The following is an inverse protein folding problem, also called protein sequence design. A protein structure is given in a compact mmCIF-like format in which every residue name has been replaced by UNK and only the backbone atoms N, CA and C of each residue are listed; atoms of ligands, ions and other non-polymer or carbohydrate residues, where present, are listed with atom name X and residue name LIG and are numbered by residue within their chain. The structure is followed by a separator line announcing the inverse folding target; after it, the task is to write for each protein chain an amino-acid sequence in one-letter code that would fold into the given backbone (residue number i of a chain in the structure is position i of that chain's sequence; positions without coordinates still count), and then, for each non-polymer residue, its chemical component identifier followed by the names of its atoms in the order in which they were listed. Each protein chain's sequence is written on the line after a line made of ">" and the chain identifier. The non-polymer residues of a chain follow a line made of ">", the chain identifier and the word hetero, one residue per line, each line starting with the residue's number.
data_IF_358539743194
#
_entry.id   IF_358539743194
#
_cell.length_a   1.000
_cell.length_b   1.000
_cell.length_c   1.000
_cell.angle_alpha   90.00
_cell.angle_beta   90.00
_cell.angle_gamma   90.00
#
_symmetry.space_group_name_H-M   'P 1'
#
loop_
_entity.id
_entity.type
_entity.pdbx_description
1 polymer ?
#
# COMPACT_ATOMS: atom_id res chain seq x y z
N UNK A 1 5.46 48.86 43.54
CA UNK A 1 4.80 47.79 43.51
C UNK A 1 5.74 46.46 42.82
N UNK A 2 6.68 45.96 43.47
CA UNK A 2 7.34 45.00 43.28
C UNK A 2 7.01 43.60 42.34
N UNK A 3 7.19 43.13 40.86
CA UNK A 3 6.05 42.27 40.29
C UNK A 3 7.41 41.60 40.50
N UNK A 4 7.24 40.04 41.27
CA UNK A 4 8.38 39.45 41.37
C UNK A 4 8.04 38.40 40.27
N UNK A 5 9.57 38.86 39.33
CA UNK A 5 9.64 37.39 38.17
C UNK A 5 9.60 36.32 38.39
N UNK A 6 8.70 35.57 38.05
CA UNK A 6 8.57 34.11 38.74
C UNK A 6 9.83 33.28 37.48
N UNK A 7 10.92 32.71 37.49
CA UNK A 7 11.78 32.09 36.75
C UNK A 7 11.71 30.53 36.54
N UNK A 8 11.82 30.20 35.51
CA UNK A 8 11.91 28.87 35.65
C UNK A 8 12.68 28.21 36.53
N UNK A 9 12.80 27.08 37.05
CA UNK A 9 13.67 26.27 37.91
C UNK A 9 14.58 25.10 36.74
N UNK A 10 16.07 25.48 36.74
CA UNK A 10 16.62 24.37 35.81
C UNK A 10 16.40 22.48 35.91
N UNK A 11 15.63 22.60 37.51
CA UNK A 11 15.42 21.53 37.48
C UNK A 11 13.87 21.14 36.77
N UNK A 12 12.51 21.89 37.23
CA UNK A 12 11.78 22.09 36.26
C UNK A 12 11.67 21.74 35.09
N UNK A 13 12.75 22.36 34.35
CA UNK A 13 12.87 22.23 32.73
C UNK A 13 13.63 20.70 32.26
N UNK A 14 14.40 20.59 33.27
CA UNK A 14 15.44 18.88 33.32
C UNK A 14 14.26 17.51 33.46
N UNK A 15 12.92 18.12 34.92
CA UNK A 15 11.96 16.81 34.52
C UNK A 15 11.15 16.62 33.89
N UNK A 16 10.78 17.71 32.32
CA UNK A 16 9.63 17.98 31.28
C UNK A 16 11.01 17.57 30.51
N UNK A 17 12.28 17.80 30.03
CA UNK A 17 12.27 16.93 28.97
C UNK A 17 12.61 15.06 29.26
N UNK A 18 12.82 14.83 30.47
CA UNK A 18 12.62 13.15 31.11
C UNK A 18 11.33 13.09 30.58
N UNK A 19 10.02 13.55 30.89
CA UNK A 19 8.57 12.94 30.74
C UNK A 19 8.88 13.15 29.27
N UNK A 20 8.82 14.06 28.45
CA UNK A 20 8.98 13.98 27.08
C UNK A 20 9.54 13.03 26.61
N UNK A 21 10.85 12.57 26.49
CA UNK A 21 11.52 11.27 26.20
C UNK A 21 10.66 10.58 26.31
N UNK A 22 10.16 9.36 27.62
CA UNK A 22 9.32 8.51 28.10
C UNK A 22 8.48 8.62 26.94
N UNK A 23 7.35 9.56 26.65
CA UNK A 23 6.33 9.46 26.08
C UNK A 23 6.55 9.63 24.90
N UNK A 24 7.66 9.74 24.13
CA UNK A 24 7.89 10.27 22.89
C UNK A 24 8.20 8.35 22.52
N UNK A 25 9.20 7.92 23.63
CA UNK A 25 9.90 6.44 23.24
C UNK A 25 8.35 5.39 22.48
N UNK A 26 7.21 5.65 23.40
CA UNK A 26 6.07 4.74 23.08
C UNK A 26 5.66 5.22 22.00
N UNK A 27 5.45 6.78 21.88
CA UNK A 27 5.16 7.21 20.58
C UNK A 27 5.35 6.48 19.32
N UNK A 28 7.04 5.93 19.13
CA UNK A 28 7.69 5.69 17.88
C UNK A 28 7.41 4.49 17.84
N UNK A 29 7.34 3.77 18.57
CA UNK A 29 6.86 2.29 18.45
C UNK A 29 5.14 1.59 17.85
N UNK A 30 4.14 2.72 18.61
CA UNK A 30 2.92 2.54 17.64
C UNK A 30 3.11 3.58 16.55
N UNK A 31 3.57 4.15 15.98
CA UNK A 31 3.89 5.04 14.55
C UNK A 31 4.36 3.83 13.96
N UNK A 32 5.55 3.29 13.83
CA UNK A 32 5.84 2.03 12.75
C UNK A 32 4.85 0.98 12.37
N UNK A 33 3.93 0.53 13.78
CA UNK A 33 3.06 -0.57 13.03
C UNK A 33 1.60 0.58 12.22
N UNK A 34 2.14 1.56 13.09
CA UNK A 34 0.88 2.35 11.90
C UNK A 34 0.68 2.89 10.71
N UNK A 35 2.80 3.04 10.21
CA UNK A 35 2.88 3.32 8.82
C UNK A 35 2.44 1.86 7.92
N UNK A 36 3.29 0.53 8.52
CA UNK A 36 2.96 -0.64 7.84
C UNK A 36 1.48 -0.89 7.55
N UNK A 37 0.91 -0.46 8.55
CA UNK A 37 -0.79 -0.66 8.08
C UNK A 37 -1.53 0.12 7.13
N UNK A 38 -0.67 1.14 7.35
CA UNK A 38 -1.24 2.18 6.42
C UNK A 38 -0.90 2.01 4.61
N UNK A 39 0.50 1.04 4.45
CA UNK A 39 1.12 0.85 3.15
C UNK A 39 -0.16 -0.05 3.09
N UNK A 40 -0.31 -1.32 3.84
CA UNK A 40 -1.08 -2.24 3.69
C UNK A 40 -2.12 -1.85 2.88
N UNK A 41 -3.12 -1.09 3.18
CA UNK A 41 -3.90 -0.77 2.85
C UNK A 41 -4.24 0.17 1.74
N UNK A 42 -3.10 0.65 1.64
CA UNK A 42 -3.06 1.82 0.06
C UNK A 42 -2.54 0.46 -0.61
N UNK A 43 -2.22 -0.57 -0.58
CA UNK A 43 -1.69 -1.58 -1.32
C UNK A 43 -3.07 -2.46 -2.00
N UNK A 44 -3.49 -3.14 -1.00
CA UNK A 44 -5.03 -3.27 -1.23
C UNK A 44 -5.91 -2.38 -2.01
N UNK A 45 -5.67 -0.88 -1.79
CA UNK A 45 -6.56 -0.23 -2.33
C UNK A 45 -6.07 -0.11 -3.68
N UNK A 46 -4.60 -0.14 -4.43
CA UNK A 46 -4.38 0.34 -5.12
C UNK A 46 -4.92 -0.93 -6.38
N UNK A 47 -4.77 -2.47 -5.66
CA UNK A 47 -5.22 -3.79 -6.65
C UNK A 47 -6.84 -3.71 -6.51
N UNK A 48 -7.54 -3.05 -5.94
CA UNK A 48 -9.10 -2.99 -5.79
C UNK A 48 -9.17 -1.88 -7.20
N UNK A 49 -8.30 -1.07 -7.29
CA UNK A 49 -8.77 -0.16 -8.57
C UNK A 49 -8.19 -0.56 -9.79
N UNK A 50 -7.59 -1.77 -9.99
CA UNK A 50 -7.23 -2.83 -11.30
C UNK A 50 -8.54 -3.24 -11.67
N UNK A 51 -9.08 -3.96 -10.48
CA UNK A 51 -10.05 -4.66 -10.70
C UNK A 51 -11.46 -4.59 -11.91
N UNK A 52 -11.77 -3.21 -11.65
CA UNK A 52 -12.49 -2.82 -13.12
C UNK A 52 -12.06 -2.89 -14.45
N UNK A 53 -10.85 -2.33 -14.49
CA UNK A 53 -9.90 -2.10 -15.68
C UNK A 53 -9.65 -3.42 -16.73
N UNK A 54 -9.62 -4.57 -15.52
CA UNK A 54 -9.16 -5.95 -15.68
C UNK A 54 -10.48 -6.26 -16.52
N UNK A 55 -10.98 -6.16 -15.53
CA UNK A 55 -12.99 -6.50 -16.06
C UNK A 55 -13.35 -6.23 -17.26
N UNK A 56 -13.19 -4.74 -17.63
CA UNK A 56 -13.07 -4.51 -19.07
C UNK A 56 -12.64 -5.56 -19.87
N UNK A 57 -11.49 -5.59 -20.08
CA UNK A 57 -10.81 -5.97 -20.88
C UNK A 57 -11.01 -7.58 -21.39
N UNK A 58 -11.82 -8.21 -20.38
CA UNK A 58 -11.94 -9.64 -20.49
C UNK A 58 -13.56 -9.54 -21.26
N UNK A 59 -14.38 -8.33 -20.64
CA UNK A 59 -15.77 -8.05 -21.44
C UNK A 59 -15.26 -7.63 -23.02
N UNK A 60 -13.90 -7.19 -23.37
CA UNK A 60 -13.96 -6.57 -24.70
C UNK A 60 -13.25 -7.83 -25.59
N UNK A 61 -13.29 -9.16 -24.89
CA UNK A 61 -12.61 -10.60 -25.32
C UNK A 61 -11.34 -10.21 -25.68
N UNK A 62 -10.60 -9.26 -24.90
CA UNK A 62 -8.61 -9.45 -24.61
C UNK A 62 -8.21 -9.86 -23.61
N UNK A 63 -6.82 -10.70 -24.20
CA UNK A 63 -6.22 -11.25 -23.55
C UNK A 63 -5.51 -10.41 -22.64
N UNK A 64 -5.15 -10.66 -20.66
CA UNK A 64 -4.66 -9.87 -20.26
C UNK A 64 -3.15 -9.49 -20.69
N UNK A 65 -2.39 -8.44 -20.49
CA UNK A 65 -0.83 -8.89 -21.26
C UNK A 65 0.06 -8.52 -20.05
N UNK A 66 1.07 -8.95 -19.81
CA UNK A 66 2.25 -9.37 -18.77
C UNK A 66 2.36 -7.79 -18.26
N UNK A 67 2.53 -7.88 -16.96
CA UNK A 67 3.11 -6.65 -15.92
C UNK A 67 4.12 -6.13 -16.57
N UNK A 68 4.07 -4.98 -17.10
CA UNK A 68 5.61 -4.33 -17.38
C UNK A 68 4.85 -2.74 -16.54
N UNK A 69 5.49 -2.06 -16.15
CA UNK A 69 5.08 -0.36 -15.60
C UNK A 69 5.00 0.10 -17.01
N UNK A 70 3.81 0.76 -17.16
CA UNK A 70 3.37 1.76 -18.35
C UNK A 70 3.07 0.73 -19.14
N UNK A 71 3.26 -0.34 -19.95
CA UNK A 71 2.45 -1.44 -20.78
C UNK A 71 0.78 -1.43 -20.59
N UNK A 72 0.23 -1.44 -21.75
CA UNK A 72 -1.06 -1.51 -21.77
C UNK A 72 -1.55 -3.17 -20.80
N UNK A 73 -2.87 -2.96 -19.98
CA UNK A 73 -3.19 -4.02 -19.12
C UNK A 73 -3.40 -5.44 -19.86
N UNK A 74 -4.20 -5.48 -21.05
CA UNK A 74 -4.84 -6.02 -21.83
C UNK A 74 -4.13 -5.62 -23.33
N UNK A 75 -4.11 -6.53 -23.95
CA UNK A 75 -3.83 -6.37 -25.59
C UNK A 75 -4.94 -5.47 -26.20
N UNK A 76 -3.93 -4.32 -27.19
CA UNK A 76 -4.92 -3.33 -27.74
C UNK A 76 -5.76 -2.26 -27.03
N UNK A 77 -5.54 -2.30 -25.63
CA UNK A 77 -5.74 -1.32 -24.74
C UNK A 77 -5.56 -0.23 -24.46
N UNK A 78 -5.72 1.40 -24.09
CA UNK A 78 -4.79 2.40 -23.59
C UNK A 78 -4.88 2.40 -22.26
N UNK A 79 -5.80 1.42 -21.41
CA UNK A 79 -5.46 1.52 -19.89
C UNK A 79 -4.02 0.45 -19.27
N UNK A 80 -3.25 1.40 -18.93
CA UNK A 80 -1.82 0.78 -18.58
C UNK A 80 -1.61 0.53 -16.81
N UNK A 81 -1.39 -0.44 -16.84
CA UNK A 81 -1.04 -0.95 -15.10
C UNK A 81 -0.19 0.12 -14.61
N UNK A 82 -1.08 0.35 -13.27
CA UNK A 82 -0.44 1.64 -12.50
C UNK A 82 1.01 1.36 -12.37
N UNK A 83 1.44 2.35 -11.54
CA UNK A 83 2.87 2.47 -11.10
C UNK A 83 2.79 1.97 -9.39
N UNK A 84 3.35 0.82 -9.32
CA UNK A 84 3.29 0.68 -7.79
C UNK A 84 4.25 1.71 -7.08
N UNK A 85 4.00 2.63 -5.85
CA UNK A 85 4.65 3.32 -5.33
C UNK A 85 5.51 2.89 -5.01
N UNK A 86 6.86 3.27 -4.98
CA UNK A 86 8.16 2.94 -3.97
C UNK A 86 7.84 3.21 -2.74
N UNK A 87 7.31 3.74 -1.98
CA UNK A 87 6.55 4.28 -0.62
C UNK A 87 5.52 3.30 -0.20
N UNK A 88 4.99 2.60 -0.28
CA UNK A 88 3.93 1.35 -0.46
C UNK A 88 4.64 0.16 -0.40
N UNK A 89 5.24 0.03 -1.55
CA UNK A 89 5.98 -1.41 -1.78
C UNK A 89 7.46 -1.47 -2.46
N UNK A 90 8.66 -1.77 -1.68
CA UNK A 90 9.97 -1.60 -2.13
C UNK A 90 9.82 -2.12 -3.17
N UNK A 91 9.44 -3.38 -3.64
CA UNK A 91 9.43 -4.29 -4.92
C UNK A 91 7.70 -4.79 -5.03
N UNK A 92 7.37 -4.29 -6.18
CA UNK A 92 6.20 -4.81 -6.72
C UNK A 92 6.40 -6.14 -8.01
N UNK A 93 6.09 -6.86 -8.10
CA UNK A 93 5.63 -7.79 -8.86
C UNK A 93 4.09 -8.08 -9.12
N UNK A 94 3.95 -8.12 -9.88
CA UNK A 94 2.31 -8.44 -11.09
C UNK A 94 2.99 -9.76 -11.62
N UNK A 95 2.10 -11.04 -11.29
CA UNK A 95 1.89 -12.09 -12.41
C UNK A 95 0.49 -12.16 -12.90
N UNK A 96 0.25 -12.90 -13.39
CA UNK A 96 -1.14 -12.49 -14.50
C UNK A 96 -1.40 -13.86 -15.51
N UNK A 97 -2.85 -14.19 -15.20
CA UNK A 97 -2.93 -15.28 -15.54
C UNK A 97 -4.19 -15.42 -16.35
N UNK A 98 -4.38 -15.37 -18.07
CA UNK A 98 -5.28 -15.50 -18.72
C UNK A 98 -5.43 -16.19 -20.24
N UNK A 99 -5.82 -16.82 -20.51
CA UNK A 99 -5.50 -18.37 -20.98
C UNK A 99 -6.29 -18.06 -22.69
N UNK A 100 -7.17 -17.54 -22.02
CA UNK A 100 -8.58 -17.47 -23.09
C UNK A 100 -9.57 -16.05 -22.81
N UNK A 101 -9.65 -15.45 -24.20
CA UNK A 101 -10.08 -13.96 -24.20
C UNK A 101 -11.81 -14.61 -24.02
N UNK A 102 -12.12 -13.32 -22.76
CA UNK A 102 -14.02 -13.28 -22.61
C UNK A 102 -14.53 -14.65 -22.19
N UNK A 103 -13.93 -15.37 -21.52
CA UNK A 103 -14.27 -16.74 -20.86
C UNK A 103 -14.87 -16.23 -19.21
N UNK A 104 -14.30 -15.24 -18.96
CA UNK A 104 -14.69 -15.02 -17.49
C UNK A 104 -13.48 -15.38 -16.42
N UNK A 105 -12.67 -15.90 -17.14
CA UNK A 105 -11.09 -16.58 -15.94
C UNK A 105 -9.97 -16.30 -15.77
N UNK A 106 -10.28 -15.09 -15.72
CA UNK A 106 -8.72 -14.21 -15.43
C UNK A 106 -7.99 -14.72 -13.86
N UNK A 107 -6.92 -14.19 -13.69
CA UNK A 107 -6.16 -13.97 -12.29
C UNK A 107 -5.01 -13.38 -12.55
N UNK A 108 -4.92 -12.09 -11.36
CA UNK A 108 -3.77 -11.67 -11.61
C UNK A 108 -3.88 -11.54 -9.87
N UNK A 109 -2.11 -11.66 -9.72
CA UNK A 109 -1.53 -11.85 -8.15
C UNK A 109 -0.52 -10.63 -8.03
N UNK A 110 -0.31 -9.29 -7.63
CA UNK A 110 0.59 -8.98 -6.92
C UNK A 110 1.45 -9.45 -5.82
N UNK A 111 2.51 -9.31 -5.37
CA UNK A 111 3.69 -9.39 -4.38
C UNK A 111 4.34 -7.92 -4.00
N UNK A 112 4.27 -7.74 -3.25
CA UNK A 112 4.61 -6.26 -2.40
C UNK A 112 5.54 -6.46 -1.28
N UNK A 113 6.95 -6.24 -1.90
CA UNK A 113 7.71 -6.36 -0.86
C UNK A 113 7.83 -5.27 -0.05
N UNK A 114 8.06 -5.44 1.87
CA UNK A 114 8.29 -4.48 2.39
C UNK A 114 7.09 -4.12 3.73
N UNK A 115 6.24 -5.00 3.23
CA UNK A 115 4.72 -5.40 4.14
C UNK A 115 5.25 -6.22 4.71
N UNK A 116 4.28 -6.64 5.79
CA UNK A 116 4.03 -7.71 6.59
C UNK A 116 4.14 -8.75 6.01
N UNK A 117 4.66 -9.94 5.78
CA UNK A 117 4.39 -11.22 5.04
C UNK A 117 3.66 -11.96 4.96
N UNK A 118 2.13 -11.25 6.05
CA UNK A 118 1.05 -11.86 6.02
C UNK A 118 -0.10 -10.80 5.48
N UNK A 119 0.77 -10.16 4.56
CA UNK A 119 -0.08 -8.74 3.31
C UNK A 119 0.70 -8.18 2.52
N UNK A 120 1.41 -8.98 2.12
CA UNK A 120 2.47 -8.31 1.15
C UNK A 120 1.78 -9.24 -0.56
N UNK A 121 0.49 -10.09 -0.10
CA UNK A 121 0.21 -10.89 -1.08
C UNK A 121 -1.42 -10.64 -1.79
N UNK A 122 -1.31 -10.08 -2.99
CA UNK A 122 -2.91 -10.00 -3.38
C UNK A 122 -3.18 -10.59 -4.66
N UNK A 123 -4.30 -11.46 -4.71
CA UNK A 123 -4.91 -12.40 -5.93
C UNK A 123 -6.43 -11.84 -6.21
N UNK A 124 -6.19 -11.30 -7.36
CA UNK A 124 -7.60 -10.91 -7.76
C UNK A 124 -8.24 -11.83 -9.05
N UNK A 125 -9.33 -11.96 -9.14
CA UNK A 125 -10.05 -12.81 -9.74
C UNK A 125 -11.46 -11.76 -10.34
N UNK A 126 -11.93 -12.23 -11.27
CA UNK A 126 -13.68 -11.68 -11.52
C UNK A 126 -14.37 -11.51 -10.15
N UNK A 127 -14.42 -12.49 -9.39
CA UNK A 127 -14.96 -11.98 -7.87
C UNK A 127 -14.91 -10.83 -7.02
N UNK A 128 -13.62 -10.80 -7.16
CA UNK A 128 -12.93 -10.10 -6.13
C UNK A 128 -11.18 -10.16 -6.00
N UNK A 129 -10.40 -9.60 -4.78
CA UNK A 129 -9.63 -9.80 -4.49
C UNK A 129 -9.31 -10.04 -3.28
N UNK A 130 -8.26 -11.25 -2.92
CA UNK A 130 -8.04 -11.88 -1.64
C UNK A 130 -6.99 -11.59 -1.03
N UNK A 131 -6.38 -11.35 0.22
CA UNK A 131 -4.81 -10.59 0.34
C UNK A 131 -4.50 -11.89 1.74
N UNK A 132 -3.08 -12.24 1.68
CA UNK A 132 -2.37 -12.81 2.30
C UNK A 132 -0.92 -12.00 2.63
#
# INVERSE_FOLDING_TARGET
>A
MNKIKNGFTLIELLIVIAIIGILASIVLVSLNSARTKAKASSFKSTMGSILPAVNICDQDDLLLSAYVIGDPICTDSTSIWPEIPVNVCTSGTIAVTDVTAGDGDFSYTMVCGGLDVSEDTGTCTQTGCIFD
#
